data_IF_969455050317
#
_entry.id   IF_969455050317
#
_cell.length_a   1.000
_cell.length_b   1.000
_cell.length_c   1.000
_cell.angle_alpha   90.00
_cell.angle_beta   90.00
_cell.angle_gamma   90.00
#
_symmetry.space_group_name_H-M   'P 1'
#
loop_
_entity.id
_entity.type
_entity.pdbx_description
1 polymer ?
#
# COMPACT_ATOMS: atom_id res chain seq x y z
N UNK A 1 -9.43 11.57 -38.55
CA UNK A 1 -8.36 11.71 -38.54
C UNK A 1 -8.01 13.41 -37.58
N UNK A 2 -7.60 13.11 -36.29
CA UNK A 2 -7.23 13.88 -35.90
C UNK A 2 -6.00 15.14 -36.20
N UNK A 3 -6.31 16.39 -36.07
CA UNK A 3 -5.24 17.15 -36.78
C UNK A 3 -4.52 17.54 -35.22
N UNK A 4 -3.16 17.49 -36.05
CA UNK A 4 -1.75 17.81 -35.35
C UNK A 4 -1.95 18.82 -34.21
N UNK A 5 -3.05 20.08 -34.64
CA UNK A 5 -3.11 20.67 -33.58
C UNK A 5 -3.76 20.44 -32.33
N UNK A 6 -4.55 19.36 -31.79
CA UNK A 6 -5.65 18.93 -31.45
C UNK A 6 -4.54 17.81 -30.80
N UNK A 7 -3.81 17.50 -31.33
CA UNK A 7 -2.64 16.77 -30.63
C UNK A 7 -1.76 17.22 -29.54
N UNK A 8 -1.71 18.55 -30.08
CA UNK A 8 -0.05 19.37 -29.18
C UNK A 8 -0.93 19.74 -28.08
N UNK A 9 -2.68 20.80 -28.20
CA UNK A 9 -3.24 21.34 -27.39
C UNK A 9 -3.95 20.20 -26.29
N UNK A 10 -3.90 19.09 -26.67
CA UNK A 10 -4.09 17.84 -25.38
C UNK A 10 -3.06 17.40 -24.81
N UNK A 11 -1.71 17.36 -25.32
CA UNK A 11 -0.58 16.86 -25.14
C UNK A 11 -0.15 18.44 -23.74
N UNK A 12 -0.02 19.56 -24.28
CA UNK A 12 -0.14 20.67 -23.13
C UNK A 12 -0.95 20.83 -22.21
N UNK A 13 -2.13 20.50 -22.43
CA UNK A 13 -3.42 20.80 -21.22
C UNK A 13 -3.27 19.31 -20.31
N UNK A 14 -2.69 17.91 -20.90
CA UNK A 14 -1.75 16.68 -19.98
C UNK A 14 -0.57 17.12 -19.15
N UNK A 15 -0.22 18.28 -19.25
CA UNK A 15 0.91 18.52 -18.61
C UNK A 15 0.31 19.53 -17.35
N UNK A 16 -0.85 19.88 -17.01
CA UNK A 16 -1.83 20.51 -15.92
C UNK A 16 -1.78 19.06 -15.31
N UNK A 17 -1.44 18.73 -13.79
CA UNK A 17 -1.94 18.01 -12.97
C UNK A 17 -3.25 17.44 -13.05
N UNK A 18 -2.74 15.69 -13.47
CA UNK A 18 -4.08 14.96 -13.93
C UNK A 18 -5.27 15.15 -13.21
N UNK A 19 -6.51 15.24 -14.20
CA UNK A 19 -7.77 15.36 -14.16
C UNK A 19 -8.10 14.60 -13.53
N UNK A 20 -7.58 13.32 -14.07
CA UNK A 20 -8.13 11.59 -13.60
C UNK A 20 -7.38 11.07 -12.80
N UNK A 21 -7.40 9.71 -12.05
CA UNK A 21 -7.39 9.08 -11.41
C UNK A 21 -7.35 7.75 -11.84
N UNK A 22 -5.99 7.02 -12.35
CA UNK A 22 -6.13 5.57 -12.64
C UNK A 22 -5.61 4.62 -12.09
N UNK A 23 -6.30 3.49 -12.12
CA UNK A 23 -6.33 2.50 -11.07
C UNK A 23 -5.98 1.19 -12.17
N UNK A 24 -4.78 0.77 -12.29
CA UNK A 24 -4.57 -0.90 -13.25
C UNK A 24 -4.38 -1.87 -12.74
N UNK A 25 -5.69 -2.65 -12.89
CA UNK A 25 -6.18 -4.14 -11.75
C UNK A 25 -5.73 -4.68 -13.46
N UNK A 26 -4.22 -5.65 -12.62
CA UNK A 26 -3.61 -6.81 -13.85
C UNK A 26 -4.00 -7.94 -12.78
N UNK A 27 -5.36 -8.92 -12.82
CA UNK A 27 -5.94 -9.62 -12.35
C UNK A 27 -6.26 -10.98 -13.54
N UNK A 28 -7.59 -11.80 -12.78
CA UNK A 28 -7.84 -12.77 -13.54
C UNK A 28 -9.22 -11.82 -14.19
N UNK A 29 -9.49 -10.41 -13.60
CA UNK A 29 -10.63 -9.70 -14.20
C UNK A 29 -9.47 -8.51 -14.27
N UNK A 30 -8.84 -8.45 -15.36
CA UNK A 30 -8.01 -7.01 -15.69
C UNK A 30 -8.89 -5.81 -16.54
N UNK A 31 -8.33 -4.95 -15.53
CA UNK A 31 -9.27 -3.69 -15.83
C UNK A 31 -8.45 -2.42 -15.58
N UNK A 32 -9.14 -0.88 -16.35
CA UNK A 32 -8.48 -0.29 -16.14
C UNK A 32 -9.97 0.39 -15.63
N UNK A 33 -9.55 1.09 -14.46
CA UNK A 33 -10.59 2.54 -14.07
C UNK A 33 -9.76 3.74 -14.05
N UNK A 34 -10.65 4.42 -14.80
CA UNK A 34 -10.30 6.36 -14.26
C UNK A 34 -11.30 6.62 -13.71
N UNK A 35 -11.59 7.65 -12.66
CA UNK A 35 -11.86 8.28 -11.61
C UNK A 35 -11.77 9.60 -11.93
N UNK A 36 -13.17 10.78 -12.03
CA UNK A 36 -12.67 11.95 -12.26
C UNK A 36 -13.80 12.79 -11.73
N UNK A 37 -14.05 13.83 -11.46
CA UNK A 37 -15.30 14.67 -11.26
C UNK A 37 -16.44 13.95 -11.02
N UNK A 38 -16.06 13.29 -9.54
CA UNK A 38 -17.06 11.91 -8.90
C UNK A 38 -18.04 11.17 -9.91
N UNK A 39 -17.32 10.91 -10.46
CA UNK A 39 -17.65 9.69 -11.65
C UNK A 39 -16.33 9.00 -12.25
N UNK A 40 -16.80 7.37 -11.96
CA UNK A 40 -15.59 6.66 -12.63
C UNK A 40 -16.60 5.78 -13.43
N UNK A 41 -15.17 5.53 -14.33
CA UNK A 41 -15.10 4.74 -15.72
C UNK A 41 -14.28 3.51 -15.38
N UNK A 42 -14.77 2.21 -15.68
CA UNK A 42 -14.32 0.75 -15.64
C UNK A 42 -14.37 -0.32 -17.22
N UNK A 43 -12.62 -0.40 -17.52
CA UNK A 43 -12.77 -0.92 -18.66
C UNK A 43 -12.07 -2.36 -18.69
N UNK A 44 -13.44 -3.30 -18.75
CA UNK A 44 -13.05 -4.44 -18.04
C UNK A 44 -12.48 -5.78 -19.50
N UNK A 45 -11.71 -6.54 -19.08
CA UNK A 45 -11.17 -7.39 -20.44
C UNK A 45 -11.60 -8.61 -19.47
N UNK A 46 -11.98 -9.67 -20.27
CA UNK A 46 -12.41 -11.17 -19.94
C UNK A 46 -12.25 -11.83 -21.14
N UNK A 47 -11.94 -13.38 -20.82
CA UNK A 47 -12.11 -14.50 -21.72
C UNK A 47 -13.41 -15.15 -21.74
N UNK A 48 -14.03 -14.32 -20.72
CA UNK A 48 -16.02 -15.20 -20.37
C UNK A 48 -16.84 -14.80 -20.94
N UNK A 49 -17.11 -15.10 -22.19
CA UNK A 49 -18.18 -14.21 -22.23
C UNK A 49 -19.66 -13.65 -21.86
N UNK A 50 -19.65 -14.86 -21.04
CA UNK A 50 -21.37 -14.27 -19.90
C UNK A 50 -21.15 -13.11 -19.46
N UNK A 51 -19.70 -12.58 -19.26
CA UNK A 51 -19.40 -11.21 -18.29
C UNK A 51 -19.80 -10.34 -19.61
N UNK A 52 -20.26 -10.61 -20.84
CA UNK A 52 -20.88 -9.48 -21.92
C UNK A 52 -21.93 -9.58 -21.70
N UNK A 53 -23.39 -10.35 -21.16
CA UNK A 53 -24.68 -10.41 -20.89
C UNK A 53 -24.70 -9.19 -19.24
N UNK A 54 -23.76 -8.35 -18.71
CA UNK A 54 -23.15 -7.48 -17.61
C UNK A 54 -23.27 -6.36 -18.49
N UNK A 55 -22.88 -6.44 -19.61
CA UNK A 55 -22.13 -5.10 -20.51
C UNK A 55 -22.76 -3.75 -20.40
N UNK A 56 -23.56 -3.16 -20.09
CA UNK A 56 -24.09 -2.07 -19.72
C UNK A 56 -25.04 -1.59 -18.58
N UNK A 57 -24.84 -1.48 -17.58
CA UNK A 57 -25.10 -0.57 -16.21
C UNK A 57 -24.18 0.66 -16.37
N UNK A 58 -25.04 1.72 -17.38
CA UNK A 58 -24.37 2.99 -16.80
C UNK A 58 -25.63 3.25 -15.55
N UNK A 59 -24.65 3.30 -14.94
CA UNK A 59 -25.72 4.72 -13.61
C UNK A 59 -24.93 6.19 -13.32
N UNK A 60 -25.70 6.63 -12.52
CA UNK A 60 -25.39 8.00 -12.29
C UNK A 60 -24.07 8.34 -12.10
N UNK A 61 -23.04 7.26 -12.06
CA UNK A 61 -21.79 7.60 -11.07
C UNK A 61 -20.97 6.74 -11.93
N UNK A 62 -21.45 6.51 -13.18
CA UNK A 62 -19.95 5.87 -13.29
C UNK A 62 -20.70 4.63 -14.91
N UNK A 63 -19.36 3.93 -15.42
CA UNK A 63 -19.89 3.02 -16.65
C UNK A 63 -19.22 2.05 -16.82
N UNK A 64 -19.50 0.60 -16.70
CA UNK A 64 -18.71 -0.59 -16.86
C UNK A 64 -18.41 -0.91 -18.46
N UNK A 65 -17.81 -0.76 -19.00
CA UNK A 65 -17.63 -1.67 -20.52
C UNK A 65 -16.77 -2.82 -20.45
N UNK A 66 -17.46 -3.80 -20.97
CA UNK A 66 -16.66 -5.40 -20.82
C UNK A 66 -16.48 -5.53 -22.20
N UNK A 67 -14.99 -6.05 -22.35
CA UNK A 67 -14.16 -6.23 -24.01
C UNK A 67 -14.37 -7.60 -23.37
N UNK A 68 -14.82 -8.46 -24.35
CA UNK A 68 -14.22 -9.91 -25.05
C UNK A 68 -12.84 -10.07 -25.66
N UNK A 69 -12.01 -10.15 -24.97
CA UNK A 69 -10.89 -10.75 -24.81
C UNK A 69 -9.57 -11.94 -25.16
N UNK A 70 -8.74 -12.36 -25.87
CA UNK A 70 -8.30 -13.62 -25.95
C UNK A 70 -7.27 -13.37 -24.85
N UNK A 71 -6.62 -12.61 -24.92
CA UNK A 71 -5.20 -11.78 -23.80
C UNK A 71 -5.66 -10.32 -23.43
N UNK A 72 -6.60 -11.06 -22.20
CA UNK A 72 -7.07 -9.26 -21.47
C UNK A 72 -5.84 -8.73 -20.90
N UNK A 73 -4.93 -8.72 -20.69
CA UNK A 73 -3.90 -8.27 -20.21
C UNK A 73 -2.49 -7.37 -21.33
N UNK A 74 -2.53 -8.22 -22.55
CA UNK A 74 -2.17 -7.64 -23.44
C UNK A 74 -3.45 -6.71 -24.12
N UNK A 75 -4.59 -6.40 -24.31
CA UNK A 75 -5.42 -5.72 -25.07
C UNK A 75 -5.76 -4.70 -23.50
N UNK A 76 -5.49 -5.03 -22.16
CA UNK A 76 -6.05 -3.51 -21.55
C UNK A 76 -4.20 -3.16 -21.51
N UNK A 77 -3.52 -3.36 -21.82
CA UNK A 77 -1.98 -2.17 -21.35
C UNK A 77 -2.05 -2.07 -22.72
N UNK A 78 -2.70 -2.32 -24.38
CA UNK A 78 -2.81 -1.12 -25.26
C UNK A 78 -3.82 -0.47 -25.76
N UNK A 79 -5.07 -0.82 -24.59
CA UNK A 79 -5.73 0.41 -24.18
C UNK A 79 -5.12 1.69 -24.10
N UNK A 80 -4.72 1.08 -22.58
CA UNK A 80 -4.00 2.45 -21.60
C UNK A 80 -2.54 3.23 -22.80
N UNK A 81 -2.05 2.24 -23.52
CA UNK A 81 -0.97 2.87 -23.92
C UNK A 81 -1.83 4.30 -24.81
N UNK A 82 -3.23 4.09 -25.42
CA UNK A 82 -4.55 4.56 -26.36
C UNK A 82 -4.61 6.36 -25.59
N UNK A 83 -4.76 5.75 -24.37
CA UNK A 83 -5.22 6.72 -23.64
C UNK A 83 -4.74 7.92 -22.50
N UNK A 84 -3.56 6.72 -22.22
CA UNK A 84 -2.39 7.49 -21.37
C UNK A 84 -2.08 8.74 -21.73
N UNK A 85 -2.10 9.74 -22.68
CA UNK A 85 -1.69 11.18 -23.65
C UNK A 85 -3.23 11.75 -22.25
N UNK A 86 -4.45 11.14 -22.68
CA UNK A 86 -5.20 12.40 -21.80
C UNK A 86 -5.42 11.75 -20.37
N UNK A 87 -5.12 10.92 -19.27
CA UNK A 87 -4.87 10.42 -18.08
C UNK A 87 -3.95 11.17 -17.96
N UNK A 88 -2.67 12.28 -18.24
CA UNK A 88 -1.84 12.81 -17.62
C UNK A 88 -0.53 11.91 -17.63
N UNK A 89 -0.25 10.26 -18.23
CA UNK A 89 0.22 9.63 -18.41
C UNK A 89 1.11 8.64 -16.72
N UNK A 90 -0.09 9.00 -16.19
CA UNK A 90 0.34 8.68 -14.54
C UNK A 90 -1.09 7.38 -14.51
N UNK A 91 -0.49 6.83 -13.65
CA UNK A 91 -1.19 5.23 -12.94
C UNK A 91 -0.93 5.58 -11.50
N UNK A 92 -1.95 5.96 -11.04
CA UNK A 92 -1.94 6.65 -9.73
C UNK A 92 -2.06 5.00 -8.75
N UNK A 93 -3.14 4.22 -9.04
CA UNK A 93 -3.16 2.90 -8.20
C UNK A 93 -3.41 1.85 -9.43
N UNK A 94 -1.65 0.64 -8.86
CA UNK A 94 -1.39 -0.45 -9.18
C UNK A 94 -1.87 -1.99 -8.63
N UNK A 95 -2.80 -2.75 -8.93
CA UNK A 95 -3.15 -4.16 -8.55
C UNK A 95 -2.56 -5.11 -9.32
N UNK A 96 -2.15 -6.21 -9.26
CA UNK A 96 -1.91 -7.58 -9.57
C UNK A 96 -1.91 -8.44 -8.51
N UNK A 97 -2.19 -9.76 -9.43
CA UNK A 97 -1.75 -10.88 -8.51
C UNK A 97 0.02 -10.98 -7.93
N UNK A 98 0.75 -10.90 -9.29
CA UNK A 98 2.00 -11.16 -9.56
C UNK A 98 2.96 -10.28 -10.37
N UNK A 99 3.40 -9.03 -10.00
CA UNK A 99 4.53 -8.04 -10.80
C UNK A 99 5.49 -8.68 -11.55
N UNK A 100 5.30 -9.57 -12.49
CA UNK A 100 6.01 -10.40 -13.19
C UNK A 100 7.39 -9.56 -13.95
N UNK A 101 8.13 -9.80 -14.28
CA UNK A 101 9.58 -8.34 -14.76
C UNK A 101 8.77 -7.78 -16.04
N UNK A 102 7.90 -8.76 -17.14
CA UNK A 102 7.79 -7.78 -18.45
C UNK A 102 6.60 -6.59 -17.81
N UNK A 103 6.00 -6.98 -16.99
CA UNK A 103 4.69 -5.77 -16.35
C UNK A 103 5.55 -5.06 -15.48
N UNK A 104 6.56 -5.25 -15.03
CA UNK A 104 7.71 -4.21 -13.88
C UNK A 104 8.07 -3.47 -15.21
N UNK A 105 8.61 -4.18 -16.18
CA UNK A 105 9.67 -3.65 -17.16
C UNK A 105 8.23 -2.39 -18.14
N UNK A 106 7.09 -2.98 -17.93
CA UNK A 106 6.39 -1.76 -19.03
C UNK A 106 5.93 -0.65 -18.11
N UNK A 107 5.63 -1.10 -17.03
CA UNK A 107 5.41 0.19 -15.81
C UNK A 107 6.28 1.20 -15.60
N UNK A 108 7.65 0.88 -15.63
CA UNK A 108 9.06 1.45 -15.56
C UNK A 108 8.72 2.65 -17.16
N UNK A 109 8.67 1.90 -17.86
CA UNK A 109 7.99 2.92 -19.33
C UNK A 109 7.29 4.34 -19.08
N UNK A 110 6.59 3.71 -17.94
CA UNK A 110 5.70 4.99 -17.79
C UNK A 110 5.71 5.90 -17.02
N UNK A 111 6.09 5.21 -15.54
CA UNK A 111 6.13 6.30 -14.30
C UNK A 111 7.66 5.74 -13.46
N UNK A 112 8.26 6.38 -12.95
CA UNK A 112 9.35 5.91 -11.99
C UNK A 112 8.73 5.45 -10.59
N UNK A 113 7.30 6.07 -9.90
CA UNK A 113 6.64 5.81 -9.19
C UNK A 113 5.59 5.57 -9.15
N UNK A 114 4.97 4.42 -8.60
CA UNK A 114 3.43 4.72 -8.22
C UNK A 114 3.21 4.69 -6.57
N UNK A 115 1.93 5.59 -6.75
CA UNK A 115 1.23 5.81 -4.97
C UNK A 115 0.49 4.94 -4.67
N UNK A 116 -0.28 3.92 -4.69
CA UNK A 116 -0.51 3.01 -4.10
C UNK A 116 -0.50 1.53 -5.13
N UNK A 117 0.16 0.59 -4.43
CA UNK A 117 0.71 -0.67 -4.79
C UNK A 117 -0.28 -2.13 -4.26
N UNK A 118 -1.00 -2.43 -4.41
CA UNK A 118 -1.56 -3.82 -4.05
C UNK A 118 -1.04 -5.17 -4.91
N UNK A 119 -0.49 -6.01 -3.94
CA UNK A 119 0.05 -7.27 -4.64
C UNK A 119 -0.67 -8.61 -3.95
N UNK A 120 -1.40 -9.52 -4.55
CA UNK A 120 -1.81 -10.45 -3.87
C UNK A 120 -1.74 -12.08 -3.57
N UNK A 121 -0.31 -11.85 -4.61
CA UNK A 121 0.34 -13.35 -4.75
C UNK A 121 1.55 -13.29 -5.12
N UNK A 122 2.50 -12.54 -4.61
CA UNK A 122 3.76 -12.15 -4.85
C UNK A 122 4.54 -13.01 -4.45
N UNK A 123 5.52 -13.35 -5.46
CA UNK A 123 6.49 -14.39 -5.40
C UNK A 123 7.79 -13.64 -5.02
N UNK A 124 8.95 -14.46 -4.22
CA UNK A 124 9.79 -13.27 -3.84
C UNK A 124 10.45 -12.19 -5.02
N UNK A 125 10.93 -13.08 -5.98
CA UNK A 125 12.08 -12.45 -7.00
C UNK A 125 11.24 -11.96 -7.75
N UNK A 126 9.56 -11.63 -8.40
CA UNK A 126 9.21 -10.86 -9.02
C UNK A 126 8.98 -9.42 -7.41
N UNK A 127 8.46 -9.78 -6.86
CA UNK A 127 8.02 -8.80 -5.61
C UNK A 127 9.33 -7.72 -5.48
N UNK A 128 10.50 -8.93 -5.32
CA UNK A 128 11.97 -7.63 -5.37
C UNK A 128 12.26 -7.08 -6.35
N UNK A 129 11.98 -7.92 -6.97
CA UNK A 129 12.77 -6.90 -8.28
C UNK A 129 11.38 -5.88 -8.99
N UNK A 130 9.93 -5.58 -8.52
CA UNK A 130 9.46 -5.08 -8.63
C UNK A 130 10.13 -3.72 -7.74
N UNK A 131 10.16 -3.85 -6.66
CA UNK A 131 10.48 -2.73 -5.28
C UNK A 131 12.13 -2.74 -6.05
N UNK A 132 12.90 -2.75 -6.42
CA UNK A 132 13.71 -2.62 -6.64
C UNK A 132 13.60 -1.28 -7.92
N UNK A 133 12.69 -1.23 -8.83
CA UNK A 133 12.34 -0.24 -10.36
C UNK A 133 11.42 0.23 -10.23
N UNK A 134 10.66 0.05 -9.05
CA UNK A 134 9.39 0.89 -8.95
C UNK A 134 9.35 1.36 -7.28
N UNK A 135 9.58 2.79 -6.82
CA UNK A 135 9.18 3.74 -5.75
C UNK A 135 7.68 3.37 -5.79
N UNK A 136 7.35 3.03 -4.19
CA UNK A 136 5.99 2.95 -3.79
C UNK A 136 5.78 4.26 -2.96
N UNK A 137 4.65 5.29 -3.16
CA UNK A 137 4.86 6.65 -2.02
C UNK A 137 3.48 6.31 -1.45
N UNK A 138 2.50 6.05 -1.98
CA UNK A 138 1.14 6.01 -0.67
C UNK A 138 0.91 4.78 -0.08
N UNK A 139 0.34 3.71 -0.60
CA UNK A 139 -0.36 2.70 0.08
C UNK A 139 0.84 1.36 -0.48
N UNK A 140 1.72 0.79 0.06
CA UNK A 140 2.24 -0.61 -0.85
C UNK A 140 1.24 -1.59 0.72
N UNK A 141 0.82 -2.37 0.09
CA UNK A 141 0.02 -4.24 0.23
C UNK A 141 0.39 -4.69 -0.09
N UNK A 142 0.56 -6.17 0.27
CA UNK A 142 1.48 -7.63 0.22
C UNK A 142 1.19 -8.41 0.86
N UNK A 143 -0.09 -9.54 -0.09
CA UNK A 143 -0.14 -10.49 0.12
C UNK A 143 1.46 -11.35 -0.52
N UNK A 144 1.94 -11.87 -0.16
CA UNK A 144 2.67 -13.25 -0.66
C UNK A 144 2.29 -14.78 -0.61
N UNK A 145 2.84 -15.73 -1.89
CA UNK A 145 1.79 -17.00 -1.64
C UNK A 145 3.08 -17.80 -1.21
N UNK A 146 4.32 -17.40 -1.90
CA UNK A 146 5.43 -18.41 -1.45
C UNK A 146 6.55 -17.49 -1.38
N UNK A 147 7.92 -17.66 0.03
CA UNK A 147 9.00 -17.48 -0.11
C UNK A 147 9.48 -18.31 0.25
N UNK A 148 11.08 -18.08 0.56
CA UNK A 148 11.70 -18.95 0.95
C UNK A 148 12.26 -19.13 2.10
N UNK A 149 12.58 -20.15 2.42
CA UNK A 149 12.60 -20.31 4.24
C UNK A 149 14.23 -18.53 4.51
N UNK A 150 13.84 -18.02 5.00
CA UNK A 150 15.15 -17.20 5.18
C UNK A 150 14.80 -15.89 4.30
N UNK A 151 13.97 -15.21 3.19
CA UNK A 151 13.63 -14.85 2.83
C UNK A 151 13.94 -13.54 3.27
N UNK A 152 14.15 -12.28 2.83
CA UNK A 152 14.19 -11.02 3.62
C UNK A 152 14.18 -10.27 1.79
N UNK A 153 13.51 -9.29 2.65
CA UNK A 153 12.42 -8.14 1.34
C UNK A 153 13.07 -6.62 1.75
N UNK A 154 13.70 -5.87 0.98
CA UNK A 154 14.05 -5.00 1.60
C UNK A 154 13.23 -4.21 1.21
N UNK A 155 12.03 -3.24 1.81
CA UNK A 155 11.08 -2.17 1.88
C UNK A 155 11.78 -0.52 1.28
N UNK A 156 11.76 -0.03 0.38
CA UNK A 156 12.14 1.19 -0.49
C UNK A 156 11.39 2.29 1.22
N UNK A 157 12.23 3.05 1.11
CA UNK A 157 11.89 4.10 2.41
C UNK A 157 10.38 4.79 2.10
N UNK A 158 9.91 4.87 1.19
CA UNK A 158 8.92 5.88 0.40
C UNK A 158 7.37 5.40 0.79
N UNK A 159 7.05 4.39 1.53
CA UNK A 159 5.51 4.28 1.60
C UNK A 159 5.38 4.96 2.76
N UNK A 160 3.96 5.66 2.54
CA UNK A 160 3.21 6.35 3.76
C UNK A 160 2.81 5.32 4.35
N UNK A 161 2.02 4.45 4.06
CA UNK A 161 1.16 3.08 4.66
C UNK A 161 1.87 1.89 4.17
N UNK A 162 1.97 1.33 5.14
CA UNK A 162 2.90 0.03 4.88
C UNK A 162 2.12 -1.34 5.56
N UNK A 163 1.08 -2.26 4.48
CA UNK A 163 0.18 -3.33 4.87
C UNK A 163 0.69 -4.92 4.57
N UNK A 164 1.18 -5.47 5.27
CA UNK A 164 2.31 -6.84 4.67
C UNK A 164 1.19 -8.01 5.44
N UNK A 165 0.20 -8.76 4.70
CA UNK A 165 -0.18 -9.85 5.75
C UNK A 165 -0.10 -11.31 5.69
N UNK A 166 1.30 -11.39 4.90
CA UNK A 166 2.03 -12.75 5.44
C UNK A 166 3.39 -12.01 5.74
N UNK A 167 3.56 -11.39 6.87
CA UNK A 167 4.76 -10.59 7.49
C UNK A 167 5.42 -11.66 8.13
N UNK A 168 5.63 -13.08 7.85
CA UNK A 168 6.26 -14.19 8.94
C UNK A 168 7.86 -14.11 8.45
N UNK A 169 8.17 -13.46 7.19
CA UNK A 169 9.50 -13.31 6.83
C UNK A 169 9.89 -11.86 7.28
N UNK A 170 9.32 -11.00 8.20
CA UNK A 170 9.78 -9.99 8.84
C UNK A 170 10.57 -10.55 9.95
N UNK A 171 11.92 -10.26 9.98
CA UNK A 171 12.60 -10.41 11.52
C UNK A 171 12.40 -9.46 12.14
N UNK A 172 12.99 -9.10 13.50
CA UNK A 172 13.50 -7.87 14.28
C UNK A 172 13.88 -6.96 13.46
N UNK A 173 15.38 -7.30 13.30
CA UNK A 173 16.13 -6.59 12.17
C UNK A 173 15.59 -5.46 11.00
N UNK A 174 14.95 -6.57 10.48
CA UNK A 174 14.05 -5.90 9.43
C UNK A 174 12.88 -4.93 9.90
N UNK A 175 11.94 -5.57 10.58
CA UNK A 175 11.38 -4.39 11.58
C UNK A 175 12.06 -3.15 11.99
N UNK A 176 13.15 -2.80 12.64
CA UNK A 176 13.85 -1.94 13.31
C UNK A 176 14.23 -0.90 12.04
N UNK A 177 14.38 -1.31 10.71
CA UNK A 177 14.89 -0.42 9.69
C UNK A 177 13.80 -0.05 8.52
N UNK A 178 12.24 -0.90 9.07
CA UNK A 178 11.22 0.22 8.20
C UNK A 178 10.97 1.34 8.51
N UNK A 179 10.38 2.02 7.58
CA UNK A 179 10.37 3.33 7.42
C UNK A 179 8.47 3.49 6.90
N UNK A 180 7.92 3.52 7.53
CA UNK A 180 6.60 4.06 6.94
C UNK A 180 6.07 5.00 8.37
N UNK A 181 5.19 5.99 7.94
CA UNK A 181 3.99 6.35 9.16
C UNK A 181 3.03 5.62 9.44
N UNK A 182 2.70 4.73 8.82
CA UNK A 182 1.75 3.35 9.52
C UNK A 182 2.00 2.32 8.76
N UNK A 183 2.52 1.18 9.66
CA UNK A 183 2.59 -0.47 9.07
C UNK A 183 1.72 -1.07 10.01
N UNK A 184 1.50 -2.11 8.92
CA UNK A 184 0.30 -2.92 9.32
C UNK A 184 1.35 -4.84 9.13
N UNK A 185 1.30 -5.29 10.30
CA UNK A 185 2.30 -6.94 9.84
C UNK A 185 1.10 -7.65 10.52
N UNK A 186 0.64 -8.38 9.64
CA UNK A 186 0.21 -9.74 9.88
C UNK A 186 0.52 -11.12 9.52
N UNK A 187 0.10 -11.89 10.57
CA UNK A 187 1.12 -13.32 10.38
C UNK A 187 2.58 -13.62 11.06
N UNK A 188 2.58 -11.96 11.46
CA UNK A 188 4.30 -11.76 12.14
C UNK A 188 4.77 -13.02 13.01
N UNK A 189 5.75 -13.35 13.07
CA UNK A 189 6.57 -14.37 13.84
C UNK A 189 7.93 -14.03 15.09
N UNK A 190 7.28 -12.38 15.27
CA UNK A 190 8.10 -11.51 16.47
C UNK A 190 7.36 -11.95 17.60
N UNK A 191 8.32 -12.52 18.76
CA UNK A 191 8.29 -12.56 19.94
C UNK A 191 7.90 -11.52 21.12
N UNK A 192 7.36 -11.47 22.16
CA UNK A 192 7.29 -10.62 23.21
C UNK A 192 8.30 -9.88 23.18
N UNK A 193 9.74 -10.66 23.27
CA UNK A 193 11.28 -10.24 23.91
C UNK A 193 11.58 -9.26 22.30
N UNK A 194 11.14 -9.15 21.09
CA UNK A 194 11.61 -8.48 20.09
C UNK A 194 10.86 -7.08 20.23
N UNK A 195 9.14 -7.67 20.16
CA UNK A 195 8.07 -6.54 20.20
C UNK A 195 8.28 -5.75 21.53
N UNK A 196 9.14 -6.00 22.75
CA UNK A 196 9.92 -5.19 23.72
C UNK A 196 11.28 -4.68 23.31
N UNK A 197 11.73 -5.03 22.43
CA UNK A 197 13.14 -4.15 22.10
C UNK A 197 12.80 -3.07 20.84
N UNK A 198 11.50 -3.59 20.22
CA UNK A 198 10.69 -2.54 19.31
C UNK A 198 10.63 -1.32 20.24
N UNK A 199 9.77 -1.56 21.07
CA UNK A 199 9.30 -0.33 22.11
C UNK A 199 10.70 0.62 22.75
N UNK A 200 11.39 -0.11 23.17
CA UNK A 200 12.25 0.52 23.58
C UNK A 200 13.04 1.30 22.90
N UNK A 201 13.12 0.70 21.24
CA UNK A 201 14.24 1.65 20.51
C UNK A 201 13.24 2.22 20.28
N UNK A 202 11.83 2.60 20.01
CA UNK A 202 10.62 3.84 19.66
C UNK A 202 10.83 4.95 20.95
N UNK A 203 10.73 4.27 22.13
CA UNK A 203 11.11 4.60 22.72
C UNK A 203 12.69 5.94 23.66
N UNK A 204 13.41 4.98 22.83
CA UNK A 204 14.74 5.59 22.90
C UNK A 204 15.04 6.85 21.49
N UNK A 205 14.21 6.90 20.73
CA UNK A 205 14.36 7.83 19.36
C UNK A 205 15.43 6.66 18.53
N UNK A 206 15.48 5.68 18.71
CA UNK A 206 16.70 4.79 17.72
C UNK A 206 15.82 4.40 16.82
N UNK A 207 14.59 4.07 16.44
CA UNK A 207 14.01 3.67 14.99
C UNK A 207 12.38 4.91 15.49
N UNK A 208 11.98 4.32 13.86
CA UNK A 208 10.65 4.58 13.58
C UNK A 208 10.41 6.11 14.18
N UNK A 209 11.17 7.15 13.67
CA UNK A 209 10.43 8.36 14.19
C UNK A 209 10.05 9.45 13.51
N UNK A 210 9.20 8.86 12.16
CA UNK A 210 7.59 9.30 11.89
C UNK A 210 6.73 8.55 12.42
N UNK A 211 6.79 7.20 13.08
CA UNK A 211 6.11 6.43 13.04
C UNK A 211 4.28 7.30 13.90
N UNK A 212 3.13 6.87 13.03
CA UNK A 212 1.88 7.32 13.80
C UNK A 212 1.22 6.39 14.12
N UNK A 213 1.30 5.12 13.79
CA UNK A 213 0.24 3.58 14.00
C UNK A 213 1.56 2.80 13.53
N UNK A 214 1.58 1.48 14.38
CA UNK A 214 1.69 0.40 13.86
C UNK A 214 1.10 -0.54 14.79
N UNK A 215 0.55 -1.75 13.99
CA UNK A 215 -0.14 -2.85 14.19
C UNK A 215 0.60 -4.42 14.08
N UNK A 216 1.00 -5.17 14.76
CA UNK A 216 1.73 -6.32 14.82
C UNK A 216 0.74 -7.57 15.10
N UNK A 217 0.12 -8.29 14.26
CA UNK A 217 -0.71 -9.89 14.75
C UNK A 217 0.89 -10.34 15.18
N UNK A 218 -0.49 -10.80 16.91
CA UNK A 218 0.82 -11.67 17.89
C UNK A 218 0.43 -12.91 17.67
N UNK A 219 1.00 -13.78 18.45
CA UNK A 219 0.09 -15.11 18.89
C UNK A 219 -0.90 -15.15 19.71
N UNK A 220 -1.62 -16.10 20.11
CA UNK A 220 -2.27 -16.26 21.34
C UNK A 220 -1.45 -16.16 22.76
N UNK A 221 -0.58 -17.11 22.54
CA UNK A 221 0.67 -17.20 24.24
C UNK A 221 1.11 -15.98 24.21
N UNK A 222 0.74 -15.16 23.60
CA UNK A 222 2.17 -13.46 23.89
C UNK A 222 1.02 -12.83 24.52
N UNK A 223 1.70 -12.19 25.67
CA UNK A 223 1.03 -11.80 26.93
C UNK A 223 1.53 -10.62 26.88
N UNK A 224 0.60 -9.09 26.79
CA UNK A 224 0.95 -8.11 26.85
C UNK A 224 1.54 -7.86 28.09
N UNK A 225 1.85 -7.63 29.03
CA UNK A 225 2.50 -7.58 30.51
C UNK A 225 4.05 -8.05 29.96
N UNK A 226 4.29 -9.37 29.19
CA UNK A 226 5.53 -9.61 29.44
C UNK A 226 6.11 -8.89 28.19
N UNK A 227 5.66 -8.04 27.12
CA UNK A 227 5.65 -7.52 26.27
C UNK A 227 6.44 -5.74 26.82
N UNK A 228 5.08 -5.66 28.05
CA UNK A 228 5.88 -4.20 28.63
C UNK A 228 6.61 -4.08 30.00
N UNK A 229 7.17 -5.74 29.94
CA UNK A 229 8.25 -5.73 31.30
C UNK A 229 9.60 -4.69 31.01
N UNK A 230 9.95 -3.90 32.18
CA UNK A 230 11.05 -3.19 32.61
C UNK A 230 10.33 -1.94 31.50
N UNK A 231 9.27 -1.64 30.85
CA UNK A 231 9.33 -0.30 30.14
C UNK A 231 8.92 0.79 30.95
N UNK A 232 9.05 1.76 31.19
CA UNK A 232 8.34 2.76 31.75
C UNK A 232 7.22 3.16 31.04
N UNK A 233 6.15 3.37 31.92
CA UNK A 233 4.60 2.94 31.47
C UNK A 233 3.70 3.67 32.29
N UNK A 234 2.70 4.32 32.05
CA UNK A 234 1.55 4.68 32.89
C UNK A 234 0.29 3.54 32.66
N UNK A 235 0.00 2.87 33.55
CA UNK A 235 -1.72 2.42 32.87
C UNK A 235 -2.82 3.19 32.79
N UNK A 236 -3.52 3.20 31.26
CA UNK A 236 -4.50 4.14 31.28
C UNK A 236 -5.83 2.99 31.05
N UNK A 237 -7.00 3.42 31.46
CA UNK A 237 -8.62 2.90 30.68
C UNK A 237 -8.09 1.48 29.59
N UNK A 238 -7.42 2.20 28.35
CA UNK A 238 -7.70 1.65 27.34
C UNK A 238 -6.06 0.95 26.72
N UNK A 239 -5.14 1.07 27.74
CA UNK A 239 -4.03 0.19 27.35
C UNK A 239 -2.91 0.79 28.32
N UNK A 240 -1.21 0.98 27.54
CA UNK A 240 -0.60 1.65 28.47
C UNK A 240 -0.35 2.52 27.49
N UNK A 241 0.16 4.06 28.16
CA UNK A 241 0.62 4.72 28.06
C UNK A 241 2.30 4.76 27.90
N UNK A 242 3.51 4.83 26.97
CA UNK A 242 4.57 4.92 26.89
C UNK A 242 4.85 6.41 26.21
N UNK A 243 6.28 6.94 26.71
CA UNK A 243 6.76 8.34 26.61
C UNK A 243 8.12 7.96 25.49
N UNK A 244 8.20 8.80 24.62
CA UNK A 244 9.53 8.91 24.11
C UNK A 244 10.09 9.74 24.56
N UNK A 245 11.53 10.00 24.57
CA UNK A 245 12.89 10.65 24.89
C UNK A 245 12.47 11.95 24.44
N UNK A 246 12.03 12.52 23.05
CA UNK A 246 11.66 13.76 22.52
C UNK A 246 10.21 14.13 23.09
N UNK A 247 9.86 13.39 23.73
CA UNK A 247 8.54 13.95 24.71
C UNK A 247 7.31 13.75 23.82
N UNK A 248 7.50 12.89 22.66
CA UNK A 248 6.22 11.85 22.04
C UNK A 248 5.72 10.83 22.87
N UNK A 249 4.22 11.05 23.01
CA UNK A 249 3.60 10.11 24.02
C UNK A 249 2.53 9.31 22.39
N UNK A 250 2.48 7.67 23.29
CA UNK A 250 1.76 6.61 22.41
C UNK A 250 1.21 5.84 23.39
N UNK A 251 0.39 5.10 22.88
CA UNK A 251 -0.98 4.45 23.48
C UNK A 251 -0.58 3.32 22.95
N UNK A 252 0.02 1.99 23.90
CA UNK A 252 -0.35 0.45 23.30
C UNK A 252 -1.17 -0.11 24.29
N UNK A 253 -1.78 -0.97 22.96
CA UNK A 253 -2.97 -1.82 23.97
C UNK A 253 -3.08 -3.21 22.94
N UNK A 254 -3.25 -3.75 23.87
CA UNK A 254 -3.51 -5.17 22.89
C UNK A 254 -5.50 -5.06 22.68
N UNK A 255 -5.21 -5.57 21.45
CA UNK A 255 -6.77 -5.65 20.56
C UNK A 255 -6.71 -7.29 20.36
N UNK A 256 -7.87 -7.73 20.82
CA UNK A 256 -8.39 -9.77 21.20
C UNK A 256 -9.36 -9.73 20.36
N UNK A 257 -9.99 -8.40 19.46
CA UNK A 257 -11.38 -8.53 18.61
C UNK A 257 -10.61 -9.07 17.36
N UNK A 258 -11.06 -10.64 17.10
CA UNK A 258 -10.68 -11.18 15.58
C UNK A 258 -9.31 -12.10 16.57
N UNK A 259 -8.34 -11.02 15.18
CA UNK A 259 -6.55 -11.85 15.09
C UNK A 259 -5.76 -10.99 16.24
N UNK A 260 -5.34 -11.83 17.91
CA UNK A 260 -5.19 -10.89 18.51
C UNK A 260 -3.80 -9.85 18.05
N UNK A 261 -3.37 -8.59 17.92
CA UNK A 261 -2.84 -7.53 17.94
C UNK A 261 -2.19 -6.70 18.89
N UNK A 262 -0.69 -6.26 18.82
CA UNK A 262 -0.45 -5.07 19.26
C UNK A 262 -0.58 -4.11 18.32
N UNK A 263 -1.01 -3.34 19.02
CA UNK A 263 -1.34 -1.88 18.60
C UNK A 263 -0.80 -0.55 19.21
N UNK A 264 0.08 0.17 18.64
CA UNK A 264 0.57 1.39 19.13
C UNK A 264 -0.03 2.56 18.60
N UNK A 265 -0.59 3.47 18.87
CA UNK A 265 -0.63 4.76 17.80
C UNK A 265 -0.08 6.10 18.82
N UNK A 266 1.18 6.61 17.80
CA UNK A 266 1.14 8.26 18.77
C UNK A 266 0.83 9.14 18.64
N UNK A 267 0.52 9.65 19.66
CA UNK A 267 -0.55 10.80 20.09
C UNK A 267 0.07 12.03 19.12
N UNK A 268 -0.98 12.94 18.06
CA UNK A 268 -0.75 14.03 17.70
C UNK A 268 -0.58 15.24 19.18
N UNK A 269 0.44 15.90 19.37
CA UNK A 269 0.59 16.59 20.31
C UNK A 269 -0.03 17.94 19.89
N UNK A 270 -1.48 17.74 20.11
CA UNK A 270 -2.18 19.34 19.94
C UNK A 270 -1.65 20.07 20.77
N UNK A 271 -0.61 20.65 20.23
CA UNK A 271 0.07 22.35 20.94
C UNK A 271 -0.44 23.26 20.19
N UNK A 272 -2.04 23.82 20.79
CA UNK A 272 -2.19 24.78 21.00
C UNK A 272 -1.44 25.91 20.62
N UNK A 273 -2.53 26.41 19.13
CA UNK A 273 -1.90 27.54 18.21
C UNK A 273 -2.52 28.43 19.06
N UNK A 274 -2.68 29.14 20.46
CA UNK A 274 -2.90 30.27 20.85
C UNK A 274 -2.10 31.25 21.00
N UNK A 275 -1.45 31.46 19.55
CA UNK A 275 -0.05 32.86 20.03
C UNK A 275 -1.48 34.16 20.01
N UNK A 276 -1.91 34.58 21.11
CA UNK A 276 -2.69 35.93 21.51
C UNK A 276 -1.40 36.86 20.35
N UNK A 277 -2.31 37.43 19.62
CA UNK A 277 -2.15 38.89 18.93
C UNK A 277 -2.96 39.38 18.98
#
# INVERSE_FOLDING_TARGET
MTSSRTKIAVTEFSRLKSRFRVTLRLTNDTCIEIAGHGRTWNYNYSTNPSRLARSTYSTYWGGEIYNLSKDPLEDCIKWYEKIRGVCGRQIDNFFTHNPKPSITDWLRLQQDSIENVFIQEGRSDDVKYFLENIRVTGSFELIMSHFEMNFQLEIPEDPTHLLIYTSKFINYDQLIRLKAREINLRQSILTNRELNGFLKSWMSCESHLDLEKITINISEEQIIDEIMVDLPHEVGTDGYKIKRSDGKEANVKLDRFGSPCLYLKVQENSEILFLDF
#
